data_IF_681025629490
#
_entry.id   IF_681025629490
#
_cell.length_a   1.000
_cell.length_b   1.000
_cell.length_c   1.000
_cell.angle_alpha   90.00
_cell.angle_beta   90.00
_cell.angle_gamma   90.00
#
_symmetry.space_group_name_H-M   'P 1'
#
loop_
_entity.id
_entity.type
_entity.pdbx_description
1 polymer ?
#
# COMPACT_ATOMS: atom_id res chain seq x y z
N UNK A 1 -21.66 6.43 -23.14
CA UNK A 1 -22.38 5.88 -22.34
C UNK A 1 -22.62 4.39 -22.73
N UNK A 2 -22.40 3.21 -22.29
CA UNK A 2 -22.78 1.94 -23.07
C UNK A 2 -24.29 1.86 -23.47
N UNK A 3 -24.50 1.06 -24.52
CA UNK A 3 -25.67 1.21 -25.08
C UNK A 3 -26.23 -0.24 -24.03
N UNK A 4 -25.87 -1.31 -24.36
CA UNK A 4 -25.94 -2.82 -24.20
C UNK A 4 -26.08 -2.61 -22.35
N UNK A 5 -26.68 -3.05 -21.91
CA UNK A 5 -27.34 -3.45 -20.84
C UNK A 5 -26.79 -3.58 -19.32
N UNK A 6 -25.64 -5.19 -20.16
CA UNK A 6 -24.88 -5.81 -19.19
C UNK A 6 -23.48 -4.76 -19.38
N UNK A 7 -23.01 -4.01 -20.11
CA UNK A 7 -22.52 -3.10 -19.95
C UNK A 7 -22.69 -1.77 -18.90
N UNK A 8 -23.62 -1.62 -19.01
CA UNK A 8 -23.91 -0.50 -17.85
C UNK A 8 -24.02 -0.82 -17.00
N UNK A 9 -24.09 -2.11 -16.43
CA UNK A 9 -23.90 -2.45 -15.08
C UNK A 9 -22.68 -2.99 -14.92
N UNK A 10 -21.49 -3.30 -15.60
CA UNK A 10 -20.26 -3.36 -15.28
C UNK A 10 -19.63 -2.23 -14.78
N UNK A 11 -20.15 -0.88 -16.01
CA UNK A 11 -19.68 0.23 -15.34
C UNK A 11 -19.73 0.64 -13.68
N UNK A 12 -21.22 0.73 -13.53
CA UNK A 12 -21.74 1.16 -12.15
C UNK A 12 -20.42 0.00 -10.80
N UNK A 13 -20.57 -1.14 -11.49
CA UNK A 13 -19.76 -2.30 -10.67
C UNK A 13 -18.47 -1.91 -10.25
N UNK A 14 -17.83 -1.51 -11.76
CA UNK A 14 -16.29 -1.03 -11.46
C UNK A 14 -16.41 0.44 -11.27
N UNK A 15 -16.61 1.54 -11.51
CA UNK A 15 -16.57 2.70 -10.59
C UNK A 15 -16.78 2.33 -8.74
N UNK A 16 -17.92 1.50 -8.73
CA UNK A 16 -17.74 0.78 -7.19
C UNK A 16 -16.56 0.95 -6.39
N UNK A 17 -16.37 -0.41 -7.25
CA UNK A 17 -15.01 -1.12 -7.04
C UNK A 17 -13.76 -0.23 -6.58
N UNK A 18 -13.54 0.60 -8.06
CA UNK A 18 -12.58 1.26 -8.17
C UNK A 18 -11.91 2.79 -7.46
N UNK A 19 -13.55 2.86 -6.62
CA UNK A 19 -13.18 3.78 -5.56
C UNK A 19 -12.59 3.10 -4.21
N UNK A 20 -12.99 2.35 -3.94
CA UNK A 20 -13.00 1.18 -2.72
C UNK A 20 -11.22 0.82 -3.03
N UNK A 21 -10.64 0.19 -4.15
CA UNK A 21 -9.45 0.12 -4.34
C UNK A 21 -8.53 1.31 -3.98
N UNK A 22 -9.15 2.79 -4.99
CA UNK A 22 -8.37 3.83 -4.71
C UNK A 22 -8.46 4.01 -3.31
N UNK A 23 -8.97 4.36 -2.12
CA UNK A 23 -8.75 4.87 -1.12
C UNK A 23 -8.04 3.58 -0.61
N UNK A 24 -8.05 3.01 -0.85
CA UNK A 24 -7.02 1.30 0.18
C UNK A 24 -5.06 1.62 -0.31
N UNK A 25 -5.51 2.02 -1.68
CA UNK A 25 -4.20 2.35 -2.69
C UNK A 25 -2.94 3.70 -2.05
N UNK A 26 -4.41 4.87 -1.92
CA UNK A 26 -3.76 6.18 -1.32
C UNK A 26 -3.57 5.52 0.52
N UNK A 27 -4.43 5.37 1.13
CA UNK A 27 -3.75 4.50 2.69
C UNK A 27 -2.25 3.90 2.58
N UNK A 28 -2.30 3.03 1.57
CA UNK A 28 -1.23 2.22 1.90
C UNK A 28 0.21 2.84 0.89
N UNK A 29 0.07 3.89 0.21
CA UNK A 29 1.17 4.94 0.22
C UNK A 29 1.44 5.82 0.80
N UNK A 30 0.67 6.01 1.56
CA UNK A 30 0.92 7.10 2.61
C UNK A 30 1.57 6.13 4.45
N UNK A 31 0.68 5.03 3.98
CA UNK A 31 2.25 4.48 5.41
C UNK A 31 3.51 4.24 4.93
N UNK A 32 3.82 4.09 3.67
CA UNK A 32 4.90 3.66 3.57
C UNK A 32 5.17 5.17 3.11
N UNK A 33 4.95 6.42 3.30
CA UNK A 33 5.69 7.71 3.08
C UNK A 33 6.02 7.61 4.89
N UNK A 34 4.63 7.64 5.48
CA UNK A 34 5.40 8.02 7.09
C UNK A 34 6.40 6.80 7.87
N UNK A 35 6.56 5.88 6.91
CA UNK A 35 8.18 4.79 7.14
C UNK A 35 9.15 6.03 6.50
N UNK A 36 9.36 6.49 5.54
CA UNK A 36 10.23 7.04 4.51
C UNK A 36 10.66 8.54 5.95
N UNK A 37 9.56 9.16 6.28
CA UNK A 37 9.76 10.04 6.64
C UNK A 37 10.40 9.47 8.10
N UNK A 38 10.52 8.93 8.78
CA UNK A 38 10.88 8.28 10.02
C UNK A 38 12.03 8.17 9.96
N UNK A 39 12.18 7.52 8.76
CA UNK A 39 13.83 6.94 8.27
C UNK A 39 14.27 8.52 8.08
N UNK A 40 14.02 9.55 7.38
CA UNK A 40 15.00 10.63 7.20
C UNK A 40 14.90 11.37 8.32
N UNK A 41 14.30 11.59 9.16
CA UNK A 41 14.25 11.84 10.54
C UNK A 41 15.49 11.42 11.70
N UNK A 42 15.79 10.46 11.05
CA UNK A 42 16.48 9.42 11.93
C UNK A 42 16.05 8.62 12.77
N UNK A 43 14.86 8.48 13.48
CA UNK A 43 14.35 7.75 14.45
C UNK A 43 13.91 6.59 14.26
N UNK A 44 14.75 5.64 14.57
CA UNK A 44 14.91 3.91 14.53
C UNK A 44 13.76 3.20 15.30
N UNK A 45 13.16 4.01 16.24
CA UNK A 45 11.95 3.77 17.24
C UNK A 45 10.73 3.28 16.47
N UNK A 46 9.85 5.22 15.77
CA UNK A 46 9.24 5.47 15.18
C UNK A 46 9.22 5.35 13.75
N UNK A 47 10.78 4.87 13.15
CA UNK A 47 10.76 4.17 11.80
C UNK A 47 10.35 2.29 11.99
N UNK A 48 10.38 1.92 13.27
CA UNK A 48 10.30 0.57 13.19
C UNK A 48 8.90 0.10 13.68
N UNK A 49 7.85 1.38 14.38
CA UNK A 49 6.49 1.04 14.28
C UNK A 49 5.89 1.51 13.22
N UNK A 50 6.60 2.40 12.30
CA UNK A 50 5.87 2.57 11.13
C UNK A 50 5.92 1.54 10.55
N UNK A 51 6.63 0.73 10.05
CA UNK A 51 7.07 -0.49 9.33
C UNK A 51 5.97 -1.43 9.45
N UNK A 52 5.86 -1.73 11.00
CA UNK A 52 4.86 -2.91 11.46
C UNK A 52 3.73 -2.41 10.82
N UNK A 53 3.49 -0.97 10.93
CA UNK A 53 1.54 -0.94 9.91
C UNK A 53 1.74 -1.19 8.49
N UNK A 54 3.14 -0.58 8.08
CA UNK A 54 3.23 -0.27 6.57
C UNK A 54 3.13 -1.53 6.16
N UNK A 55 4.01 -2.99 7.10
CA UNK A 55 4.17 -4.79 6.29
C UNK A 55 2.56 -4.74 6.76
N UNK A 56 2.10 -4.53 7.64
CA UNK A 56 0.20 -5.64 7.47
C UNK A 56 -0.66 -4.51 6.78
N UNK A 57 -0.22 -3.45 6.17
CA UNK A 57 -1.40 -2.84 4.83
C UNK A 57 -1.05 -3.39 3.80
N UNK A 58 0.63 -3.70 3.45
CA UNK A 58 1.09 -4.47 2.41
C UNK A 58 0.52 -5.81 1.99
N UNK A 59 0.27 -6.75 3.52
CA UNK A 59 -0.41 -7.90 3.49
C UNK A 59 -1.35 -8.13 3.23
N UNK A 60 -2.05 -7.22 3.46
CA UNK A 60 -3.94 -6.50 3.52
C UNK A 60 -4.22 -6.53 2.13
N UNK A 61 -3.34 -5.71 1.56
CA UNK A 61 -3.20 -5.22 0.06
C UNK A 61 -3.27 -6.69 -0.78
N UNK A 62 -2.47 -7.71 -0.75
CA UNK A 62 -1.95 -8.96 -1.29
C UNK A 62 -3.25 -9.74 -0.83
N UNK A 63 -3.95 -9.84 0.23
CA UNK A 63 -5.01 -10.78 0.49
C UNK A 63 -6.11 -10.48 -0.43
N UNK A 64 -6.29 -9.00 -0.63
CA UNK A 64 -7.36 -8.56 -1.23
C UNK A 64 -7.19 -8.73 -3.05
N UNK A 65 -5.96 -9.05 -3.43
CA UNK A 65 -5.45 -9.03 -4.85
C UNK A 65 -5.62 -7.82 -5.47
N UNK A 66 -5.20 -6.89 -4.32
CA UNK A 66 -5.10 -5.36 -4.86
C UNK A 66 -3.29 -5.04 -6.05
N UNK A 67 -2.26 -6.16 -4.97
CA UNK A 67 -1.16 -5.52 -5.71
C UNK A 67 -0.71 -7.34 -5.25
N UNK A 68 0.24 -7.86 -6.73
CA UNK A 68 0.95 -9.25 -6.55
C UNK A 68 1.92 -9.36 -5.11
N UNK A 69 2.10 -10.36 -4.69
CA UNK A 69 3.04 -10.40 -3.60
C UNK A 69 4.61 -9.91 -3.82
N UNK A 70 4.87 -10.08 -5.17
CA UNK A 70 6.04 -9.70 -5.59
C UNK A 70 6.22 -8.21 -5.15
N UNK A 71 4.91 -7.44 -5.34
CA UNK A 71 5.25 -6.05 -5.48
C UNK A 71 5.28 -5.89 -3.53
N UNK A 72 4.70 -6.39 -2.88
CA UNK A 72 4.56 -6.48 -1.47
C UNK A 72 5.90 -7.27 -0.87
N UNK A 73 6.68 -7.91 -1.48
CA UNK A 73 8.08 -8.47 -1.12
C UNK A 73 9.33 -7.39 -1.01
N UNK A 74 9.28 -7.03 -2.21
CA UNK A 74 9.93 -5.78 -2.93
C UNK A 74 10.15 -4.69 -1.94
N UNK A 75 8.54 -4.19 -1.72
CA UNK A 75 8.50 -2.68 -0.91
C UNK A 75 8.96 -2.97 0.76
N UNK A 76 8.96 -4.14 1.25
CA UNK A 76 9.53 -4.64 2.58
C UNK A 76 10.80 -5.26 2.23
N UNK A 77 11.40 -5.59 1.79
CA UNK A 77 13.07 -5.42 1.53
C UNK A 77 13.43 -4.22 1.96
N UNK A 78 12.98 -3.36 0.55
CA UNK A 78 13.52 -1.94 0.57
C UNK A 78 13.30 -1.28 1.66
N UNK A 79 11.86 -1.18 2.44
CA UNK A 79 11.74 -0.52 3.82
C UNK A 79 12.56 -1.09 4.91
N UNK A 80 13.01 -1.95 4.85
CA UNK A 80 14.16 -2.79 6.08
C UNK A 80 15.27 -2.31 6.04
N UNK A 81 15.29 -2.41 4.55
CA UNK A 81 17.21 -2.00 4.25
C UNK A 81 17.33 -0.24 4.65
N UNK A 82 16.33 0.58 4.67
CA UNK A 82 16.18 1.95 4.67
C UNK A 82 16.24 2.27 6.55
N UNK A 83 15.70 1.65 7.06
CA UNK A 83 15.15 1.37 8.46
C UNK A 83 17.10 0.77 8.96
N UNK A 84 17.11 -0.39 8.55
CA UNK A 84 18.65 -0.88 8.82
C UNK A 84 19.83 0.26 8.67
N UNK A 85 19.76 0.98 7.47
CA UNK A 85 20.97 2.06 7.11
C UNK A 85 21.22 3.17 7.94
N UNK A 86 20.12 3.29 8.82
CA UNK A 86 19.85 4.22 10.67
C UNK A 86 20.23 3.65 11.69
N UNK A 87 20.13 2.11 11.87
CA UNK A 87 20.16 1.89 13.84
C UNK A 87 22.03 1.15 13.04
N UNK A 88 22.37 0.87 12.08
CA UNK A 88 23.98 0.62 12.15
C UNK A 88 24.58 2.74 11.95
#
# INVERSE_FOLDING_TARGET
MPQIQSQKKRVKTNNKRNLAVSAQKSALRTSIKKVLAAVDAKDAAAAAAAYNEASSKLDKAVAKGIHHKNYATRQKSRLAKAINAIAA
#
